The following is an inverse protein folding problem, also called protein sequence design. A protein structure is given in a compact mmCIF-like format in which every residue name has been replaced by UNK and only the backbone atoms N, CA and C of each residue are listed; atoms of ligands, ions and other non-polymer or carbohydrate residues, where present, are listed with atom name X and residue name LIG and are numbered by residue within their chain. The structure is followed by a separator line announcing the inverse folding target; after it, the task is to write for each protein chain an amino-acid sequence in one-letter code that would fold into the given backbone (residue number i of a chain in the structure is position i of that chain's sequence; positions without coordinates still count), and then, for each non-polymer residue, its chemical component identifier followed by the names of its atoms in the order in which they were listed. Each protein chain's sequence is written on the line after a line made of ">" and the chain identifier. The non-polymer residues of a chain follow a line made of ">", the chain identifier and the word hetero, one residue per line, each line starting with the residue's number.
data_IF_846942517328
#
_entry.id   IF_846942517328
#
_cell.length_a   1.000
_cell.length_b   1.000
_cell.length_c   1.000
_cell.angle_alpha   90.00
_cell.angle_beta   90.00
_cell.angle_gamma   90.00
#
_symmetry.space_group_name_H-M   'P 1'
#
loop_
_entity.id
_entity.type
_entity.pdbx_description
1 polymer ?
#
# COMPACT_ATOMS: atom_id res chain seq x y z
N UNK A 1 13.51 -13.88 0.08
CA UNK A 1 13.19 -12.76 0.81
C UNK A 1 12.27 -12.70 1.79
N UNK A 2 10.88 -12.83 0.92
CA UNK A 2 10.05 -13.09 2.23
C UNK A 2 10.13 -14.44 3.27
N UNK A 3 10.60 -16.01 2.25
CA UNK A 3 10.70 -16.62 3.47
C UNK A 3 11.80 -16.44 4.42
N UNK A 4 13.32 -16.18 4.12
CA UNK A 4 14.20 -15.44 4.89
C UNK A 4 13.75 -14.14 5.98
N UNK A 5 13.18 -13.53 5.82
CA UNK A 5 12.07 -12.56 6.82
C UNK A 5 11.77 -12.89 7.61
N UNK A 6 10.48 -14.08 7.29
CA UNK A 6 9.67 -14.97 8.17
C UNK A 6 10.39 -15.73 8.81
N UNK A 7 11.47 -16.23 8.27
CA UNK A 7 12.40 -17.43 9.22
C UNK A 7 13.03 -16.17 10.78
N UNK A 8 14.10 -15.19 9.98
CA UNK A 8 13.70 -14.07 10.96
C UNK A 8 13.39 -13.75 12.00
N UNK A 9 11.74 -13.81 11.57
CA UNK A 9 10.52 -13.14 12.34
C UNK A 9 10.61 -14.12 13.66
N UNK A 10 10.09 -15.67 13.35
CA UNK A 10 10.35 -17.18 13.76
C UNK A 10 11.57 -17.68 14.93
N UNK A 11 12.39 -16.73 14.65
CA UNK A 11 13.98 -17.17 15.55
C UNK A 11 13.75 -16.41 16.29
N UNK A 12 13.17 -15.13 16.47
CA UNK A 12 13.55 -13.84 17.41
C UNK A 12 12.14 -13.56 18.28
N UNK A 13 10.52 -14.45 17.83
CA UNK A 13 9.47 -14.51 18.21
C UNK A 13 8.84 -15.34 17.53
N UNK A 14 9.26 -17.12 18.46
CA UNK A 14 8.55 -17.92 18.04
C UNK A 14 7.57 -18.14 18.00
N UNK A 15 6.64 -17.35 19.01
CA UNK A 15 5.15 -17.47 18.79
C UNK A 15 4.43 -16.94 18.55
N UNK A 16 4.88 -15.97 17.40
CA UNK A 16 4.53 -14.90 16.22
C UNK A 16 3.77 -15.84 15.41
N UNK A 17 2.31 -15.06 15.01
CA UNK A 17 1.36 -15.54 14.17
C UNK A 17 2.00 -15.20 12.38
N UNK A 18 2.37 -15.73 11.42
CA UNK A 18 2.40 -15.05 10.28
C UNK A 18 1.40 -15.62 9.46
N UNK A 19 0.49 -14.51 8.54
CA UNK A 19 -0.24 -14.72 7.81
C UNK A 19 -0.25 -13.82 6.86
N UNK A 20 -0.34 -14.85 5.58
CA UNK A 20 0.49 -14.56 4.06
C UNK A 20 -1.36 -13.79 3.18
N UNK A 21 -1.90 -12.59 3.13
CA UNK A 21 -3.24 -12.15 2.31
C UNK A 21 -2.90 -12.50 1.08
N UNK A 22 -3.50 -13.38 -0.04
CA UNK A 22 -3.14 -13.50 -1.34
C UNK A 22 -4.11 -12.74 -2.16
N UNK A 23 -4.26 -12.91 -3.50
CA UNK A 23 -5.14 -12.16 -4.24
C UNK A 23 -6.01 -13.33 -4.95
N UNK A 24 -7.23 -13.07 -5.29
CA UNK A 24 -8.23 -14.59 -5.63
C UNK A 24 -7.99 -14.93 -6.82
N UNK A 25 -6.80 -14.39 -7.60
CA UNK A 25 -5.93 -15.29 -8.68
C UNK A 25 -4.81 -16.34 -7.98
N UNK A 26 -4.43 -16.11 -7.34
CA UNK A 26 -4.16 -17.35 -6.41
C UNK A 26 -4.48 -18.49 -6.07
N UNK A 27 -3.98 -19.65 -5.95
CA UNK A 27 -3.94 -20.33 -5.23
C UNK A 27 -3.48 -20.57 -4.11
N UNK A 28 -4.33 -20.82 -2.81
CA UNK A 28 -3.87 -21.55 -1.54
C UNK A 28 -2.53 -22.26 -1.34
N UNK A 29 -2.70 -23.42 -2.08
CA UNK A 29 -1.89 -24.59 -2.00
C UNK A 29 -0.61 -24.12 -2.40
N UNK A 30 -0.68 -23.65 -4.14
CA UNK A 30 0.58 -23.12 -4.66
C UNK A 30 1.65 -21.73 -3.68
N UNK A 31 0.78 -21.22 -3.09
CA UNK A 31 1.29 -20.12 -1.81
C UNK A 31 1.85 -20.46 -0.71
N UNK A 32 1.50 -21.81 0.15
CA UNK A 32 2.03 -22.70 1.21
C UNK A 32 2.98 -23.43 0.62
N UNK A 33 2.92 -23.76 -0.40
CA UNK A 33 4.07 -24.49 -0.94
C UNK A 33 5.49 -23.82 -1.53
N UNK A 34 4.89 -22.49 -2.05
CA UNK A 34 6.35 -21.72 -2.85
C UNK A 34 6.98 -20.75 -1.72
N UNK A 35 5.95 -20.58 -0.32
CA UNK A 35 6.43 -19.97 0.70
C UNK A 35 7.15 -21.43 2.17
N UNK A 36 6.34 -22.09 2.27
CA UNK A 36 6.85 -23.22 3.10
C UNK A 36 6.29 -22.63 4.44
N UNK A 37 4.36 -22.43 4.01
CA UNK A 37 4.02 -22.17 4.66
C UNK A 37 2.52 -23.05 5.07
N UNK A 38 2.05 -23.21 6.43
CA UNK A 38 0.68 -24.12 6.49
C UNK A 38 -0.56 -23.38 5.66
N UNK A 39 -0.96 -24.06 5.26
CA UNK A 39 -2.66 -24.12 4.43
C UNK A 39 -3.80 -22.51 5.54
N UNK A 40 -3.62 -22.64 6.73
CA UNK A 40 -3.89 -21.90 7.41
C UNK A 40 -3.38 -20.31 8.12
N UNK A 41 -2.34 -20.40 7.58
CA UNK A 41 -0.98 -19.28 7.18
C UNK A 41 -1.58 -18.59 6.04
N UNK A 42 -2.22 -18.74 5.30
CA UNK A 42 -3.14 -18.27 4.07
C UNK A 42 -4.03 -18.16 3.78
N UNK A 43 -4.24 -16.29 3.53
CA UNK A 43 -5.29 -16.01 4.05
C UNK A 43 -6.12 -15.20 2.47
N UNK A 44 -7.44 -15.66 2.22
CA UNK A 44 -8.03 -14.56 0.66
C UNK A 44 -8.34 -13.58 1.31
N UNK A 45 -8.75 -12.85 2.83
CA UNK A 45 -9.18 -11.85 3.12
C UNK A 45 -8.03 -11.17 3.24
N UNK A 46 -7.66 -10.21 2.54
CA UNK A 46 -6.44 -9.15 2.96
C UNK A 46 -7.04 -8.66 3.94
N UNK A 47 -8.50 -7.63 4.33
CA UNK A 47 -8.81 -6.61 4.99
C UNK A 47 -8.80 -7.19 6.58
N UNK A 48 -9.38 -7.96 6.67
CA UNK A 48 -9.36 -8.66 8.09
C UNK A 48 -7.91 -9.52 8.72
N UNK A 49 -7.50 -9.78 7.82
CA UNK A 49 -5.87 -10.48 7.73
C UNK A 49 -5.44 -9.01 8.49
N UNK A 50 -5.27 -7.72 7.78
CA UNK A 50 -4.54 -7.03 8.13
C UNK A 50 -5.40 -6.36 9.17
N UNK A 51 -6.81 -6.24 9.50
CA UNK A 51 -6.99 -5.80 10.83
C UNK A 51 -6.16 -6.68 12.26
N UNK A 52 -6.23 -7.17 11.75
CA UNK A 52 -6.04 -8.22 13.10
C UNK A 52 -4.64 -8.68 13.37
N UNK A 53 -3.66 -7.83 12.43
CA UNK A 53 -2.45 -7.77 12.25
C UNK A 53 -1.90 -6.57 13.45
N UNK A 54 -0.55 -7.43 14.18
CA UNK A 54 0.28 -6.02 14.90
C UNK A 54 0.71 -4.90 14.39
N UNK A 55 1.15 -5.81 13.22
CA UNK A 55 1.88 -5.27 12.25
C UNK A 55 2.11 -6.00 10.25
N UNK A 56 2.26 -4.93 9.37
CA UNK A 56 2.46 -5.63 8.71
C UNK A 56 3.72 -5.01 7.34
N UNK A 57 4.07 -5.93 6.34
CA UNK A 57 4.87 -6.34 5.62
C UNK A 57 4.35 -5.86 4.45
N UNK A 58 4.41 -4.64 3.46
CA UNK A 58 3.65 -4.64 2.46
C UNK A 58 4.15 -3.82 1.66
N UNK A 59 3.75 -4.69 -0.09
CA UNK A 59 4.29 -4.42 -1.48
C UNK A 59 3.66 -2.92 -1.64
N UNK A 60 4.24 -2.24 -2.50
CA UNK A 60 3.92 -1.16 -2.91
C UNK A 60 2.85 -1.33 -3.94
N UNK A 61 1.46 -0.72 -3.59
CA UNK A 61 0.43 -0.79 -4.50
C UNK A 61 -0.65 -0.39 -3.61
N UNK A 62 -2.20 -0.78 -4.50
CA UNK A 62 -2.90 -0.83 -3.48
C UNK A 62 -3.53 -1.49 -2.22
N UNK A 63 -2.81 -2.47 -1.88
CA UNK A 63 -2.34 -3.01 -0.34
C UNK A 63 -1.90 -1.78 0.42
N UNK A 64 -0.65 -1.03 -0.26
CA UNK A 64 -0.39 -0.12 0.70
C UNK A 64 -1.76 0.83 1.47
N UNK A 65 -2.44 1.73 0.45
CA UNK A 65 -3.73 2.54 0.56
C UNK A 65 -4.34 1.74 1.31
N UNK A 66 -4.48 0.55 1.20
CA UNK A 66 -5.96 -0.11 2.16
C UNK A 66 -5.27 -0.43 3.70
N UNK A 67 -3.56 -1.09 3.65
CA UNK A 67 -2.90 -0.96 4.89
C UNK A 67 -3.24 0.28 5.85
N UNK A 68 -2.90 1.83 4.97
CA UNK A 68 -2.79 2.66 5.75
C UNK A 68 -4.38 3.14 5.79
N UNK A 69 -5.45 2.82 4.96
CA UNK A 69 -6.95 2.85 5.57
C UNK A 69 -7.04 2.33 6.96
N UNK A 70 -6.77 0.83 6.75
CA UNK A 70 -6.93 0.28 8.45
C UNK A 70 -6.38 0.86 9.33
N UNK A 71 -4.90 1.13 9.10
CA UNK A 71 -4.53 2.05 10.53
C UNK A 71 -3.02 0.81 11.01
N UNK A 72 -2.90 -0.35 10.76
CA UNK A 72 -2.52 -1.14 10.74
C UNK A 72 -1.00 -0.59 10.69
N UNK A 73 0.26 -0.40 11.17
CA UNK A 73 1.59 -0.30 11.50
C UNK A 73 2.29 -1.33 10.61
N UNK A 74 3.35 -0.61 8.87
CA UNK A 74 3.50 -1.28 8.53
C UNK A 74 4.99 -1.25 8.07
N UNK A 75 5.53 -2.03 7.18
CA UNK A 75 6.69 -1.42 6.65
C UNK A 75 6.68 -1.33 4.86
N UNK A 76 7.25 -0.45 4.19
CA UNK A 76 6.81 -0.77 2.51
C UNK A 76 8.11 -1.63 2.14
N UNK A 77 7.79 -2.17 1.23
CA UNK A 77 8.85 -2.82 0.48
C UNK A 77 8.61 -2.95 -1.13
N UNK A 78 9.66 -2.37 -1.91
CA UNK A 78 9.59 -2.83 -3.27
C UNK A 78 10.61 -2.96 -4.07
N UNK A 79 10.20 -4.26 -4.61
CA UNK A 79 11.57 -4.80 -5.61
C UNK A 79 10.49 -4.87 -6.97
N UNK A 80 11.33 -4.52 -8.26
CA UNK A 80 11.20 -4.62 -9.53
C UNK A 80 12.35 -5.90 -10.22
N UNK A 81 12.32 -6.19 -11.28
CA UNK A 81 13.05 -6.38 -11.96
C UNK A 81 13.88 -5.25 -12.37
N UNK A 82 15.64 -5.93 -12.46
CA UNK A 82 16.62 -4.81 -12.84
C UNK A 82 16.17 -4.03 -14.45
N UNK A 83 15.65 -4.85 -15.31
CA UNK A 83 15.53 -3.61 -16.33
C UNK A 83 14.38 -2.75 -15.67
N UNK A 84 13.44 -2.55 -15.07
CA UNK A 84 12.56 -1.97 -14.70
C UNK A 84 13.04 -1.21 -13.43
N UNK A 85 14.32 -1.41 -13.04
CA UNK A 85 15.10 -0.16 -11.89
C UNK A 85 15.39 1.21 -11.82
N UNK A 86 15.52 1.49 -13.42
CA UNK A 86 15.75 3.14 -14.18
C UNK A 86 14.50 3.51 -14.40
N UNK A 87 13.11 3.49 -13.87
CA UNK A 87 11.85 4.04 -13.71
C UNK A 87 11.92 4.31 -12.48
N UNK A 88 12.33 2.95 -11.11
CA UNK A 88 12.17 3.13 -10.13
C UNK A 88 13.17 4.37 -9.33
N UNK A 89 14.66 4.62 -9.64
CA UNK A 89 15.49 5.59 -9.43
C UNK A 89 14.68 6.77 -9.78
N UNK A 90 14.35 7.28 -11.38
CA UNK A 90 13.75 8.30 -11.77
C UNK A 90 12.42 8.72 -10.52
N UNK A 91 11.93 7.56 -10.42
CA UNK A 91 10.45 8.61 -9.95
C UNK A 91 11.02 8.64 -7.92
N UNK A 92 11.79 7.95 -7.26
CA UNK A 92 12.40 8.29 -6.46
C UNK A 92 13.04 9.64 -6.11
N UNK A 93 14.09 10.19 -7.07
CA UNK A 93 14.64 11.29 -7.60
C UNK A 93 14.23 12.41 -7.33
N UNK A 94 12.38 12.41 -8.25
CA UNK A 94 11.73 12.96 -8.29
C UNK A 94 10.71 13.51 -7.25
N UNK A 95 9.89 12.34 -6.79
CA UNK A 95 9.05 12.83 -6.22
C UNK A 95 9.57 12.45 -4.34
N UNK A 96 10.47 12.13 -4.12
CA UNK A 96 10.99 11.42 -2.90
C UNK A 96 10.31 10.09 -1.73
N UNK A 97 9.58 9.81 -2.48
CA UNK A 97 8.60 8.65 -1.56
C UNK A 97 7.89 8.16 -3.02
N UNK A 98 7.22 6.82 -2.48
CA UNK A 98 6.25 6.18 -3.32
C UNK A 98 5.09 5.73 -2.45
N UNK A 99 5.39 5.53 -1.09
CA UNK A 99 4.09 4.95 -0.40
C UNK A 99 3.33 6.07 -0.61
N UNK A 100 2.15 5.55 -1.27
CA UNK A 100 0.79 6.79 -0.63
C UNK A 100 0.81 7.49 0.66
N UNK A 101 1.00 7.10 1.95
CA UNK A 101 1.28 7.78 3.16
C UNK A 101 2.29 8.77 2.87
N UNK A 102 2.99 8.52 2.55
CA UNK A 102 4.46 9.22 2.57
C UNK A 102 3.83 10.47 1.77
N UNK A 103 3.83 10.13 0.35
CA UNK A 103 3.23 11.41 -0.25
C UNK A 103 2.45 12.32 0.30
N UNK A 104 1.38 11.50 0.69
CA UNK A 104 0.29 12.32 0.91
C UNK A 104 0.54 13.07 1.99
N UNK A 105 1.46 12.90 2.91
CA UNK A 105 1.96 13.46 4.58
C UNK A 105 3.08 14.50 4.09
N UNK A 106 3.91 14.35 2.58
CA UNK A 106 4.88 15.11 2.69
C UNK A 106 6.36 15.08 3.51
N UNK A 107 6.24 13.51 3.94
CA UNK A 107 7.20 13.23 4.91
C UNK A 107 7.16 11.31 5.25
N UNK A 108 8.19 10.85 6.08
CA UNK A 108 8.20 9.61 6.27
C UNK A 108 7.76 8.98 7.20
N UNK A 109 6.70 8.59 7.02
CA UNK A 109 5.47 8.33 7.81
C UNK A 109 5.75 6.44 8.37
N UNK A 110 6.02 5.83 6.74
CA UNK A 110 6.11 4.11 6.64
C UNK A 110 7.46 3.88 5.97
N UNK A 111 8.75 3.18 6.97
CA UNK A 111 9.62 3.08 6.56
C UNK A 111 9.36 2.46 5.00
N UNK A 112 10.34 2.95 3.63
CA UNK A 112 10.23 2.24 2.30
C UNK A 112 11.54 1.76 2.41
N UNK A 113 11.43 0.61 2.18
CA UNK A 113 12.60 -0.40 1.30
C UNK A 113 13.00 -1.03 0.15
N UNK A 114 13.51 0.24 -0.67
CA UNK A 114 14.09 -0.52 -1.94
C UNK A 114 14.96 -1.37 -3.03
N UNK A 115 14.59 -2.00 -3.33
CA UNK A 115 15.91 -3.04 -4.38
C UNK A 115 16.33 -3.86 -3.57
N UNK A 116 17.79 -3.46 -2.96
CA UNK A 116 19.31 -3.93 -2.27
C UNK A 116 19.06 -3.66 -0.90
N UNK A 117 18.11 -2.47 -0.54
CA UNK A 117 17.13 -2.43 1.20
C UNK A 117 16.23 -3.38 1.18
N UNK A 118 15.41 -4.16 0.04
CA UNK A 118 14.30 -4.90 0.46
C UNK A 118 14.92 -6.16 0.75
N UNK A 119 15.48 -6.43 1.80
CA UNK A 119 16.73 -7.16 2.80
C UNK A 119 15.49 -8.02 3.12
N UNK A 120 15.32 -9.34 4.03
CA UNK A 120 15.07 -9.92 4.96
C UNK A 120 15.40 -8.87 6.13
N UNK A 121 16.85 -8.79 6.66
CA UNK A 121 17.47 -8.14 7.40
C UNK A 121 17.24 -6.66 7.88
N UNK A 122 17.30 -6.07 6.70
CA UNK A 122 16.51 -4.43 6.75
C UNK A 122 14.81 -4.33 7.32
N UNK A 123 14.34 -5.10 6.32
CA UNK A 123 13.26 -5.18 6.33
C UNK A 123 12.50 -5.41 8.14
N UNK A 124 13.60 -6.52 8.67
CA UNK A 124 13.08 -7.62 10.28
C UNK A 124 13.54 -6.17 10.96
N UNK A 125 14.42 -5.57 11.09
CA UNK A 125 15.25 -4.68 12.01
C UNK A 125 13.89 -3.41 12.10
N UNK A 126 13.67 -2.81 11.17
CA UNK A 126 12.34 -1.67 10.91
C UNK A 126 11.20 -2.45 11.76
N UNK A 127 10.77 -3.82 11.45
CA UNK A 127 9.49 -4.76 12.05
C UNK A 127 9.98 -4.77 13.52
N UNK A 128 10.83 -5.02 14.05
CA UNK A 128 11.56 -4.81 15.40
C UNK A 128 11.58 -3.89 16.38
N UNK A 129 11.55 -2.60 15.29
CA UNK A 129 11.83 -1.41 16.11
C UNK A 129 10.14 -0.62 15.97
N UNK A 130 9.24 -1.07 15.49
CA UNK A 130 8.25 -0.97 15.66
C UNK A 130 7.29 -1.93 16.34
N UNK A 131 7.56 -2.93 16.97
CA UNK A 131 7.06 -4.27 17.69
C UNK A 131 7.45 -3.40 19.42
N UNK A 132 8.53 -3.00 19.02
CA UNK A 132 9.09 -2.54 20.92
C UNK A 132 9.10 -1.16 21.26
N UNK A 133 9.07 -0.27 20.14
CA UNK A 133 8.68 0.96 20.36
C UNK A 133 7.25 1.51 20.19
N UNK A 134 6.62 1.92 21.25
CA UNK A 134 5.49 2.10 21.92
C UNK A 134 5.47 3.45 21.28
N UNK A 135 5.81 4.49 21.28
CA UNK A 135 5.45 6.19 20.61
C UNK A 135 6.05 6.00 19.65
N UNK A 136 6.83 5.02 18.48
CA UNK A 136 7.19 5.53 17.50
C UNK A 136 5.62 4.70 16.59
N UNK A 137 5.27 3.32 16.98
CA UNK A 137 4.01 2.58 16.28
C UNK A 137 2.92 3.48 16.21
N UNK A 138 2.81 3.88 17.91
CA UNK A 138 1.43 4.85 17.99
C UNK A 138 1.57 6.18 16.81
N UNK A 139 3.14 6.71 16.75
CA UNK A 139 3.15 8.30 16.16
C UNK A 139 2.37 8.06 14.15
N UNK A 140 2.99 6.36 13.94
CA UNK A 140 2.37 5.62 12.61
C UNK A 140 1.75 5.52 12.59
N UNK A 141 0.66 5.37 13.96
CA UNK A 141 -1.22 4.82 13.77
C UNK A 141 -1.42 6.37 13.76
N UNK A 142 -1.36 7.47 14.49
CA UNK A 142 -1.90 8.49 14.13
C UNK A 142 -1.62 9.26 12.82
N UNK A 143 -0.59 9.05 12.32
CA UNK A 143 -0.10 9.40 11.44
C UNK A 143 -1.03 8.78 10.34
N UNK A 144 -1.20 7.44 9.74
CA UNK A 144 -1.96 6.63 9.08
C UNK A 144 -3.60 7.18 9.44
N UNK A 145 -4.24 7.10 10.60
CA UNK A 145 -5.24 7.71 10.47
C UNK A 145 -5.40 8.63 10.24
N UNK A 146 -4.38 9.96 9.92
CA UNK A 146 -4.74 11.35 9.49
C UNK A 146 -4.62 11.58 7.56
N UNK A 147 -4.07 9.60 7.16
CA UNK A 147 -3.72 9.76 5.65
C UNK A 147 -5.22 9.42 5.15
N UNK A 148 -5.91 8.38 6.36
CA UNK A 148 -7.61 8.29 6.14
C UNK A 148 -8.75 9.28 5.85
N UNK A 149 -8.23 10.01 6.69
CA UNK A 149 -9.05 11.40 6.96
C UNK A 149 -8.74 12.45 5.73
N UNK A 150 -7.64 12.75 5.43
CA UNK A 150 -7.16 13.11 4.07
C UNK A 150 -7.84 12.32 2.41
N UNK A 151 -7.85 11.08 2.65
CA UNK A 151 -8.58 10.10 1.54
C UNK A 151 -9.39 10.13 1.29
N UNK A 152 -10.86 10.60 2.47
CA UNK A 152 -11.77 10.75 2.23
C UNK A 152 -12.45 9.41 3.23
N UNK A 153 -13.56 9.83 3.91
CA UNK A 153 -14.73 8.99 4.47
C UNK A 153 -15.51 8.15 3.38
N UNK A 154 -15.64 6.63 3.99
CA UNK A 154 -16.86 6.07 2.70
C UNK A 154 -17.94 6.85 2.89
N UNK A 155 -18.04 7.40 1.24
CA UNK A 155 -19.05 8.16 0.59
C UNK A 155 -18.68 9.39 -0.50
N UNK A 156 -17.06 9.17 0.13
CA UNK A 156 -16.55 10.43 -1.30
C UNK A 156 -16.62 10.22 -3.15
N UNK A 157 -17.10 8.68 -3.02
CA UNK A 157 -17.12 8.22 -4.40
C UNK A 157 -17.90 8.85 -4.81
N UNK A 158 -19.34 9.57 -4.33
CA UNK A 158 -20.06 9.79 -4.64
C UNK A 158 -19.86 11.63 -5.28
N UNK A 159 -18.94 11.80 -5.04
CA UNK A 159 -18.02 13.46 -4.81
C UNK A 159 -17.49 13.07 -5.87
N UNK A 160 -16.45 11.97 -6.03
CA UNK A 160 -15.59 12.16 -7.31
C UNK A 160 -16.29 11.33 -8.42
N UNK A 161 -17.68 10.87 -8.46
CA UNK A 161 -17.92 10.50 -9.55
C UNK A 161 -19.19 11.79 -10.12
N UNK A 162 -19.66 12.45 -9.08
CA UNK A 162 -20.29 13.81 -9.47
C UNK A 162 -19.15 14.93 -9.94
N UNK A 163 -17.97 15.20 -9.61
CA UNK A 163 -17.22 15.42 -10.04
C UNK A 163 -17.08 15.46 -11.92
N UNK A 164 -16.98 14.04 -12.16
CA UNK A 164 -16.66 13.39 -13.60
C UNK A 164 -17.95 13.91 -14.66
N UNK A 165 -19.37 13.45 -13.37
CA UNK A 165 -20.83 13.57 -14.09
C UNK A 165 -20.38 15.25 -14.96
N UNK A 166 -20.50 16.19 -13.50
CA UNK A 166 -20.11 17.61 -13.97
C UNK A 166 -19.34 18.15 -14.91
N UNK A 167 -18.05 17.50 -14.86
CA UNK A 167 -17.04 17.63 -16.19
C UNK A 167 -17.58 17.41 -17.47
N UNK A 168 -18.05 15.69 -17.75
CA UNK A 168 -18.78 15.34 -18.23
C UNK A 168 -20.19 15.93 -19.23
N UNK A 169 -20.90 16.65 -18.27
CA UNK A 169 -22.43 17.62 -18.93
C UNK A 169 -21.65 19.11 -19.43
N UNK A 170 -20.75 19.52 -18.45
CA UNK A 170 -19.85 21.04 -18.83
C UNK A 170 -19.09 21.06 -20.31
N UNK A 171 -18.78 19.28 -20.85
CA UNK A 171 -18.00 18.96 -22.30
C UNK A 171 -19.17 18.83 -23.06
N UNK A 172 -20.59 18.28 -22.97
CA UNK A 172 -21.64 17.93 -23.57
C UNK A 172 -22.03 19.46 -23.82
N UNK A 173 -22.26 20.46 -22.81
CA UNK A 173 -22.81 22.23 -23.04
C UNK A 173 -21.88 22.55 -24.19
N UNK A 174 -20.48 22.76 -23.85
CA UNK A 174 -20.06 22.88 -24.77
C UNK A 174 -19.85 22.46 -26.16
N UNK A 175 -19.73 21.16 -26.46
CA UNK A 175 -19.85 21.13 -27.60
C UNK A 175 -21.57 21.25 -28.52
N UNK A 176 -22.49 21.31 -27.72
CA UNK A 176 -23.97 21.81 -28.70
C UNK A 176 -24.04 23.16 -28.29
N UNK A 177 -22.73 24.20 -28.38
CA UNK A 177 -22.60 25.40 -27.99
C UNK A 177 -21.83 26.03 -29.82
N UNK A 178 -21.31 24.83 -29.86
CA UNK A 178 -20.23 24.63 -31.00
C UNK A 178 -21.25 24.62 -32.85
N UNK A 179 -22.33 24.59 -32.83
CA UNK A 179 -23.33 24.03 -33.68
C UNK A 179 -24.14 24.96 -34.76
N UNK A 180 -23.72 26.26 -34.11
CA UNK A 180 -24.86 27.33 -34.44
C UNK A 180 -24.23 28.85 -35.21
N UNK A 181 -22.95 28.62 -35.94
CA UNK A 181 -22.78 29.52 -36.59
C UNK A 181 -22.10 29.10 -37.57
N UNK A 182 -23.12 28.65 -38.43
CA UNK A 182 -22.52 29.15 -39.96
C UNK A 182 -24.11 29.22 -40.57
N UNK A 183 -24.47 30.42 -40.70
CA UNK A 183 -25.25 31.33 -41.85
C UNK A 183 -24.79 32.78 -42.10
N UNK A 184 -23.98 33.02 -42.71
CA UNK A 184 -23.41 33.99 -43.11
C UNK A 184 -23.97 34.01 -44.75
N UNK A 185 -24.77 35.40 -44.82
CA UNK A 185 -24.76 35.94 -46.17
C UNK A 185 -23.62 36.39 -47.28
#
# INVERSE_FOLDING_TARGET
>A
MLRGLMERIKEEYPDSQIRVPIAPTLSVSWVSEKLGLKPHEVSEDSWDTLHWADIAVVASGTATLETALIGTPFCLFYKVSPSSSWLLKNIIKYQGFIGMPNILLSRQVVKECFQENASPDKIFSELKFLINSGPSRLNMVSSLLTCRKLLGERGDQTRAASRVVEHLKKKQMGLNQGSHDSNLP
#
